data_IF_107995184226
#
_entry.id   IF_107995184226
#
_cell.length_a   1.000
_cell.length_b   1.000
_cell.length_c   1.000
_cell.angle_alpha   90.00
_cell.angle_beta   90.00
_cell.angle_gamma   90.00
#
_symmetry.space_group_name_H-M   'P 1'
#
loop_
_entity.id
_entity.type
_entity.pdbx_description
1 polymer ?
#
# COMPACT_ATOMS: atom_id res chain seq x y z
N UNK A 1 -14.57 -19.83 12.47
CA UNK A 1 -15.35 -19.00 12.97
C UNK A 1 -14.92 -18.40 14.32
N UNK A 2 -14.15 -17.40 14.57
CA UNK A 2 -13.76 -16.95 15.84
C UNK A 2 -13.77 -15.08 16.11
N UNK A 3 -13.54 -14.53 14.59
CA UNK A 3 -12.94 -13.64 14.26
C UNK A 3 -13.69 -12.29 15.29
N UNK A 4 -15.29 -12.14 14.63
CA UNK A 4 -15.94 -11.79 15.17
C UNK A 4 -16.15 -10.80 17.19
N UNK A 5 -15.68 -12.91 17.75
CA UNK A 5 -15.60 -13.00 18.94
C UNK A 5 -14.17 -12.06 19.60
N UNK A 6 -12.94 -12.79 18.79
CA UNK A 6 -11.79 -11.36 19.21
C UNK A 6 -12.07 -10.16 18.97
N UNK A 7 -12.37 -9.82 17.79
CA UNK A 7 -12.53 -8.40 17.93
C UNK A 7 -14.04 -7.24 18.97
N UNK A 8 -14.50 -8.38 19.47
CA UNK A 8 -15.57 -8.08 20.06
C UNK A 8 -15.02 -7.92 21.65
N UNK A 9 -13.97 -8.88 22.29
CA UNK A 9 -13.01 -8.87 23.25
C UNK A 9 -11.56 -7.70 23.15
N UNK A 10 -11.69 -6.71 22.13
CA UNK A 10 -10.73 -5.77 22.15
C UNK A 10 -9.45 -6.47 22.52
N UNK A 11 -8.82 -7.26 21.58
CA UNK A 11 -7.80 -8.45 21.30
C UNK A 11 -6.78 -7.49 20.88
N UNK A 12 -7.28 -6.60 20.04
CA UNK A 12 -6.19 -5.26 19.66
C UNK A 12 -5.31 -4.99 20.65
N UNK A 13 -6.47 -4.20 21.51
CA UNK A 13 -5.97 -3.08 22.55
C UNK A 13 -4.80 -4.03 23.83
N UNK A 14 -5.27 -5.53 23.43
CA UNK A 14 -4.46 -5.89 24.51
C UNK A 14 -3.50 -6.22 24.13
N UNK A 15 -2.66 -6.64 22.36
CA UNK A 15 -1.62 -7.09 22.35
C UNK A 15 -0.50 -5.98 21.55
N UNK A 16 -1.31 -4.68 21.13
CA UNK A 16 -0.62 -3.75 20.66
C UNK A 16 0.45 -3.36 21.31
N UNK A 17 0.15 -3.73 22.64
CA UNK A 17 2.19 -3.18 23.30
C UNK A 17 2.75 -4.16 23.09
N UNK A 18 2.77 -5.43 22.57
CA UNK A 18 3.68 -6.45 22.46
C UNK A 18 4.26 -6.32 21.29
N UNK A 19 3.92 -5.18 20.15
CA UNK A 19 5.14 -4.89 19.07
C UNK A 19 6.13 -4.15 19.21
N UNK A 20 6.27 -3.79 20.76
CA UNK A 20 7.51 -3.28 21.41
C UNK A 20 8.58 -4.63 21.47
N UNK A 21 8.25 -5.29 21.59
CA UNK A 21 8.84 -6.40 22.18
C UNK A 21 9.94 -7.04 21.76
N UNK A 22 11.33 -6.35 21.92
CA UNK A 22 12.35 -6.87 21.19
C UNK A 22 12.97 -8.22 21.81
N UNK A 23 12.76 -8.51 23.05
CA UNK A 23 13.12 -9.87 23.44
C UNK A 23 12.49 -11.21 22.71
N UNK A 24 13.38 -12.37 22.23
CA UNK A 24 13.41 -13.22 21.65
C UNK A 24 12.94 -12.93 19.98
N UNK A 25 14.51 -12.04 20.01
CA UNK A 25 14.73 -11.58 18.34
C UNK A 25 13.50 -11.42 17.15
N UNK A 26 12.31 -10.67 18.14
CA UNK A 26 11.28 -10.12 17.30
C UNK A 26 10.06 -11.35 16.87
N UNK A 27 10.09 -12.33 17.31
CA UNK A 27 9.19 -13.40 17.68
C UNK A 27 8.15 -12.90 17.80
N UNK A 28 7.96 -12.50 19.40
CA UNK A 28 6.35 -11.85 19.81
C UNK A 28 6.10 -11.10 19.36
N UNK A 29 6.73 -9.60 18.97
CA UNK A 29 6.33 -8.46 17.87
C UNK A 29 5.48 -9.32 16.08
N UNK A 30 6.05 -10.40 16.14
CA UNK A 30 5.94 -10.66 14.77
C UNK A 30 4.37 -11.21 14.45
N UNK A 31 4.31 -12.40 15.98
CA UNK A 31 3.62 -12.44 16.55
C UNK A 31 2.05 -11.67 16.84
N UNK A 32 2.25 -10.95 17.25
CA UNK A 32 1.29 -9.65 17.65
C UNK A 32 0.59 -8.99 16.59
N UNK A 33 1.82 -8.12 15.81
CA UNK A 33 1.49 -7.81 14.14
C UNK A 33 0.77 -8.83 13.29
N UNK A 34 0.65 -10.09 13.02
CA UNK A 34 0.07 -10.77 12.82
C UNK A 34 -1.22 -10.82 13.40
N UNK A 35 -1.45 -10.77 14.36
CA UNK A 35 -2.94 -10.53 15.10
C UNK A 35 -3.41 -9.46 14.95
N UNK A 36 -2.70 -7.98 14.87
CA UNK A 36 -3.37 -7.16 14.50
C UNK A 36 -3.66 -6.85 13.40
N UNK A 37 -2.70 -7.69 12.17
CA UNK A 37 -3.17 -7.82 11.00
C UNK A 37 -4.62 -8.26 10.59
N UNK A 38 -4.41 -9.66 10.94
CA UNK A 38 -5.56 -10.57 11.13
C UNK A 38 -7.24 -9.72 11.34
N UNK A 39 -7.14 -9.14 12.63
CA UNK A 39 -8.24 -8.54 13.13
C UNK A 39 -8.55 -6.99 12.77
N UNK A 40 -7.53 -6.53 12.18
CA UNK A 40 -8.08 -4.71 11.81
C UNK A 40 -8.62 -4.41 11.13
N UNK A 41 -9.32 -5.04 9.67
CA UNK A 41 -10.46 -4.70 8.84
C UNK A 41 -11.80 -5.05 9.55
N UNK A 42 -11.84 -5.38 10.76
CA UNK A 42 -13.15 -5.77 11.33
C UNK A 42 -13.36 -5.15 12.51
N UNK A 43 -11.86 -4.83 12.76
CA UNK A 43 -11.82 -4.40 14.50
C UNK A 43 -12.84 -2.97 14.90
N UNK A 44 -13.16 -2.60 16.10
CA UNK A 44 -13.62 -1.62 16.30
C UNK A 44 -12.88 -0.42 15.90
N UNK A 45 -13.67 1.14 15.58
CA UNK A 45 -12.82 1.86 15.44
C UNK A 45 -11.83 2.31 16.10
N UNK A 46 -12.48 2.10 17.86
CA UNK A 46 -11.13 2.48 18.98
C UNK A 46 -10.10 1.99 19.06
N UNK A 47 -9.96 0.86 18.29
CA UNK A 47 -8.77 -0.18 18.45
C UNK A 47 -7.95 -0.05 16.99
N UNK A 48 -8.70 0.66 15.75
CA UNK A 48 -8.11 1.15 14.73
C UNK A 48 -7.52 2.30 14.93
N UNK A 49 -8.21 3.55 15.94
CA UNK A 49 -7.52 4.35 16.21
C UNK A 49 -6.38 4.57 17.02
N UNK A 50 -6.10 3.53 18.17
CA UNK A 50 -5.11 2.89 18.69
C UNK A 50 -4.00 2.32 18.33
N UNK A 51 -4.21 1.93 16.75
CA UNK A 51 -3.14 1.79 15.56
C UNK A 51 -2.53 2.81 15.17
N UNK A 52 -3.30 3.38 14.87
CA UNK A 52 -3.11 4.94 13.95
C UNK A 52 -2.23 6.41 14.95
N UNK A 53 -2.23 5.62 15.96
CA UNK A 53 -1.41 6.33 17.18
C UNK A 53 0.00 6.35 16.51
N UNK A 54 0.64 8.17 17.23
CA UNK A 54 1.93 8.06 16.23
C UNK A 54 3.41 7.31 17.04
N UNK A 55 3.13 6.89 18.18
CA UNK A 55 3.92 6.13 18.71
C UNK A 55 3.74 4.24 18.20
N UNK A 56 2.48 3.85 18.36
CA UNK A 56 2.50 2.91 17.79
C UNK A 56 2.72 2.78 16.08
N UNK A 57 2.16 3.74 15.13
CA UNK A 57 2.90 3.78 14.03
C UNK A 57 4.15 3.66 13.92
N UNK A 58 4.88 4.63 14.35
CA UNK A 58 6.14 4.44 14.18
C UNK A 58 7.16 3.27 14.59
N UNK A 59 6.55 2.60 15.47
CA UNK A 59 7.23 1.14 16.15
C UNK A 59 6.65 0.36 14.94
N UNK A 60 5.39 0.19 14.29
CA UNK A 60 5.27 -0.70 13.16
C UNK A 60 6.41 -0.38 11.77
N UNK A 61 6.56 0.88 11.80
CA UNK A 61 7.20 1.39 10.65
C UNK A 61 8.65 1.05 10.98
N UNK A 62 9.53 1.30 12.26
CA UNK A 62 10.66 0.48 12.51
C UNK A 62 10.69 -0.90 12.55
N UNK A 63 9.47 -1.73 12.52
CA UNK A 63 9.34 -3.40 12.63
C UNK A 63 9.62 -3.55 10.76
N UNK A 64 9.17 -2.60 10.37
CA UNK A 64 9.25 -3.06 8.69
C UNK A 64 10.84 -3.01 8.03
N UNK A 65 11.39 -2.67 9.00
CA UNK A 65 12.84 -2.71 8.75
C UNK A 65 13.50 -3.52 9.88
N UNK A 66 13.70 -4.44 10.57
CA UNK A 66 13.52 -5.61 11.02
C UNK A 66 14.22 -6.86 11.01
N UNK A 67 15.13 -7.11 10.90
CA UNK A 67 16.03 -8.42 10.79
C UNK A 67 15.38 -9.32 10.46
N UNK A 68 14.27 -9.89 12.14
CA UNK A 68 13.37 -10.67 11.44
C UNK A 68 12.23 -10.66 9.97
N UNK A 69 12.28 -11.34 8.87
CA UNK A 69 11.69 -11.18 8.10
C UNK A 69 10.35 -11.33 8.10
N UNK A 70 10.04 -12.05 9.02
CA UNK A 70 8.27 -12.34 9.50
C UNK A 70 7.67 -11.25 9.79
N UNK A 71 8.32 -10.69 11.16
CA UNK A 71 8.41 -9.37 11.39
C UNK A 71 8.26 -8.08 10.67
N UNK A 72 9.38 -8.47 9.97
CA UNK A 72 9.20 -7.02 8.76
C UNK A 72 8.41 -7.12 7.49
N UNK A 73 7.81 -8.46 7.23
CA UNK A 73 6.91 -8.38 6.20
C UNK A 73 5.20 -7.95 6.65
N UNK A 74 4.91 -8.98 7.80
CA UNK A 74 4.35 -8.60 8.80
C UNK A 74 3.69 -7.09 9.36
N UNK A 75 5.01 -6.43 9.46
CA UNK A 75 4.62 -4.76 9.99
C UNK A 75 4.21 -4.34 8.72
N UNK A 76 4.93 -4.90 7.56
CA UNK A 76 4.45 -4.02 6.01
C UNK A 76 2.93 -4.30 5.83
N UNK A 77 2.73 -5.17 5.84
CA UNK A 77 0.86 -5.38 5.62
C UNK A 77 0.17 -5.12 6.11
N UNK A 78 0.75 -4.75 7.95
CA UNK A 78 -0.56 -3.48 8.20
C UNK A 78 -0.88 -2.70 7.87
N UNK A 79 0.62 -1.58 7.67
CA UNK A 79 0.62 -0.41 6.89
C UNK A 79 -0.32 -0.59 5.44
N UNK A 80 -0.28 -1.51 5.01
CA UNK A 80 -1.12 -1.36 3.58
C UNK A 80 -2.54 -1.74 3.93
N UNK A 81 -2.61 -2.25 5.01
CA UNK A 81 -4.11 -2.88 5.50
C UNK A 81 -4.93 -1.49 6.07
N UNK A 82 -4.04 -0.85 6.98
CA UNK A 82 -4.51 0.51 7.50
C UNK A 82 -5.37 1.43 6.29
N UNK A 83 -4.70 1.64 5.39
CA UNK A 83 -5.80 2.65 4.43
C UNK A 83 -7.46 1.75 4.13
N UNK A 84 -7.18 0.68 4.08
CA UNK A 84 -7.90 -0.24 3.22
C UNK A 84 -9.28 -0.19 4.64
N UNK A 85 -8.68 -0.69 5.64
CA UNK A 85 -9.55 -0.80 6.69
C UNK A 85 -10.33 0.49 7.33
N UNK A 86 -9.16 1.69 7.40
CA UNK A 86 -9.81 3.12 7.82
C UNK A 86 -10.86 3.81 6.95
N UNK A 87 -10.17 3.90 5.59
CA UNK A 87 -10.61 4.70 4.52
C UNK A 87 -10.75 6.63 5.16
N UNK A 88 -9.98 6.80 5.82
CA UNK A 88 -10.17 7.86 6.65
C UNK A 88 -9.08 9.31 5.91
N UNK A 89 -8.75 9.92 5.61
CA UNK A 89 -7.90 10.79 5.83
C UNK A 89 -6.90 11.07 6.76
N UNK A 90 -7.38 11.46 7.67
CA UNK A 90 -6.91 11.73 9.31
C UNK A 90 -6.14 10.17 9.45
N UNK A 91 -6.53 9.28 8.84
CA UNK A 91 -5.75 8.21 9.22
C UNK A 91 -3.96 7.56 7.96
N UNK A 92 -4.78 7.85 6.51
CA UNK A 92 -3.69 8.33 6.00
C UNK A 92 -2.70 9.48 6.14
N UNK A 93 -2.81 10.45 6.61
CA UNK A 93 -1.85 11.51 7.43
C UNK A 93 -1.00 11.21 8.22
N UNK A 94 -1.73 10.43 8.92
CA UNK A 94 -0.77 10.21 10.23
C UNK A 94 0.28 8.92 9.46
N UNK A 95 -0.13 7.98 8.90
CA UNK A 95 0.57 7.30 7.75
C UNK A 95 1.71 8.23 6.73
N UNK A 96 1.34 9.31 6.56
CA UNK A 96 2.31 10.02 6.00
C UNK A 96 3.34 10.70 7.37
N UNK A 97 2.84 10.98 8.37
CA UNK A 97 3.51 12.10 9.05
C UNK A 97 4.66 10.61 9.68
N UNK A 98 4.10 9.06 9.71
CA UNK A 98 5.32 8.10 10.14
C UNK A 98 5.98 7.60 9.38
N UNK A 99 6.47 8.54 7.95
CA UNK A 99 7.19 8.47 6.79
C UNK A 99 6.79 6.57 6.62
N UNK A 100 5.95 5.69 6.68
CA UNK A 100 5.14 4.89 5.92
C UNK A 100 5.18 5.23 4.40
N UNK A 101 4.64 5.97 4.07
CA UNK A 101 4.58 5.79 2.61
C UNK A 101 5.74 5.32 1.80
N UNK A 102 7.12 5.67 2.20
CA UNK A 102 8.56 5.36 1.49
C UNK A 102 8.25 3.63 1.62
N UNK A 103 7.96 2.62 2.81
CA UNK A 103 7.91 1.31 2.95
C UNK A 103 6.84 0.80 1.87
N UNK A 104 5.59 1.90 1.59
CA UNK A 104 4.57 1.05 0.79
C UNK A 104 5.03 1.40 -0.94
N UNK A 105 5.91 2.71 -1.34
CA UNK A 105 6.05 2.90 -2.61
C UNK A 105 7.57 1.63 -2.77
N UNK A 106 8.21 1.58 -1.90
CA UNK A 106 8.98 0.86 -2.49
C UNK A 106 8.77 -0.73 -2.26
N UNK A 107 7.98 -1.56 -1.85
CA UNK A 107 7.12 -2.28 -1.68
C UNK A 107 6.60 -2.62 -3.59
N UNK A 108 6.63 -1.68 -3.93
CA UNK A 108 6.09 -1.85 -5.34
C UNK A 108 7.81 -2.45 -6.54
N UNK A 109 8.54 -1.79 -6.26
CA UNK A 109 10.00 -2.10 -7.06
C UNK A 109 10.51 -3.23 -6.41
N UNK A 110 9.94 -3.42 -5.01
CA UNK A 110 10.94 -4.69 -4.23
C UNK A 110 10.99 -6.26 -5.05
N UNK A 111 12.20 -6.81 -5.15
CA UNK A 111 12.18 -7.75 -6.07
C UNK A 111 12.53 -9.34 -4.74
N UNK A 112 12.45 -9.03 -3.56
CA UNK A 112 13.22 -9.52 -2.46
C UNK A 112 12.40 -11.08 -2.11
N UNK A 113 10.95 -11.54 -2.17
CA UNK A 113 10.36 -12.55 -2.41
C UNK A 113 9.91 -13.08 -3.06
N UNK A 114 10.41 -14.01 -3.96
CA UNK A 114 9.62 -14.94 -5.11
C UNK A 114 8.53 -15.60 -4.63
N UNK A 115 8.22 -15.89 -3.00
CA UNK A 115 6.95 -16.79 -3.23
C UNK A 115 5.88 -15.91 -2.84
N UNK A 116 5.58 -15.00 -2.18
CA UNK A 116 4.30 -13.98 -2.25
C UNK A 116 4.50 -12.86 -2.52
N UNK A 117 5.72 -12.40 -3.77
CA UNK A 117 5.51 -11.06 -4.00
C UNK A 117 4.39 -10.58 -5.15
N UNK A 118 3.69 -11.24 -5.48
CA UNK A 118 2.20 -10.95 -5.95
C UNK A 118 1.58 -10.24 -5.31
N UNK A 119 1.07 -11.07 -4.10
CA UNK A 119 0.63 -10.64 -2.93
C UNK A 119 0.82 -9.68 -2.57
N UNK A 120 1.79 -9.38 -1.98
CA UNK A 120 2.59 -8.13 -1.12
C UNK A 120 2.53 -6.74 -2.32
N UNK A 121 2.76 -6.84 -3.51
CA UNK A 121 2.42 -5.91 -4.24
C UNK A 121 1.17 -5.35 -4.42
N UNK A 122 0.09 -6.50 -4.83
CA UNK A 122 -1.06 -6.42 -5.15
C UNK A 122 -2.00 -5.37 -3.72
N UNK A 123 -1.60 -5.64 -2.51
CA UNK A 123 -2.02 -4.86 -1.26
C UNK A 123 -1.18 -4.04 -1.33
N UNK A 124 -0.45 -3.38 -1.37
CA UNK A 124 0.57 -2.47 -2.00
C UNK A 124 -0.08 -1.09 -2.80
N UNK A 125 -0.47 -1.69 -3.73
CA UNK A 125 -1.46 -0.54 -4.70
C UNK A 125 -2.92 -0.82 -4.60
N UNK A 126 -3.48 -1.67 -3.80
CA UNK A 126 -4.77 -1.25 -3.42
C UNK A 126 -4.82 -0.33 -2.01
N UNK A 127 -3.42 0.08 -1.03
CA UNK A 127 -3.17 0.91 -0.08
C UNK A 127 -3.37 2.06 -1.15
N UNK A 128 -2.40 2.50 -2.32
CA UNK A 128 -2.35 3.22 -2.73
C UNK A 128 -3.17 3.67 -3.23
N UNK A 129 -3.68 3.18 -4.05
CA UNK A 129 -5.43 3.44 -4.55
C UNK A 129 -6.38 4.11 -3.62
N UNK A 130 -6.58 3.45 -2.19
CA UNK A 130 -7.32 4.37 -0.88
C UNK A 130 -6.49 5.73 -0.47
N UNK A 131 -5.19 5.40 -0.86
CA UNK A 131 -4.42 6.92 -0.37
C UNK A 131 -4.56 7.59 -1.11
N UNK A 132 -4.56 7.84 -2.49
CA UNK A 132 -4.92 8.77 -4.11
C UNK A 132 -6.36 9.59 -4.20
N UNK A 133 -6.99 8.16 -3.56
CA UNK A 133 -8.58 8.40 -3.72
C UNK A 133 -8.66 9.14 -2.62
N UNK A 134 -8.13 9.48 -1.38
CA UNK A 134 -8.20 10.62 -0.54
C UNK A 134 -7.38 11.76 -0.51
N UNK A 135 -6.55 11.54 -1.14
CA UNK A 135 -5.33 12.04 -1.15
C UNK A 135 -5.69 13.74 -1.30
N UNK A 136 -4.83 14.58 -0.25
CA UNK A 136 -5.19 16.38 -0.69
C UNK A 136 -3.56 16.51 -0.45
N UNK A 137 -3.33 18.05 -0.77
CA UNK A 137 -1.85 18.24 -0.73
C UNK A 137 -1.11 18.40 0.14
N UNK A 138 -0.75 17.95 1.04
CA UNK A 138 0.38 17.27 2.12
C UNK A 138 0.41 16.08 1.53
N UNK A 139 -0.46 14.88 1.46
CA UNK A 139 -0.17 13.09 1.22
C UNK A 139 0.42 13.79 0.03
N UNK A 140 -0.01 14.42 -1.08
CA UNK A 140 0.59 14.63 -2.78
C UNK A 140 1.83 14.55 -2.20
N UNK A 141 2.41 15.68 -1.70
CA UNK A 141 3.88 15.82 -1.42
C UNK A 141 4.58 14.91 -0.77
N UNK A 142 4.00 14.01 0.22
CA UNK A 142 4.52 12.92 0.75
C UNK A 142 4.64 12.03 0.22
N UNK A 143 3.70 11.52 -1.15
CA UNK A 143 4.13 10.67 -1.87
C UNK A 143 5.20 10.69 -2.41
N UNK A 144 5.38 12.15 -3.11
CA UNK A 144 6.40 12.55 -3.91
C UNK A 144 7.48 12.57 -3.00
N UNK A 145 7.92 12.75 -2.22
CA UNK A 145 9.04 12.16 -1.39
C UNK A 145 9.29 10.86 -0.86
N UNK A 146 8.29 9.92 -1.60
CA UNK A 146 8.27 8.73 -0.38
C UNK A 146 8.74 8.05 -2.48
N UNK A 147 9.44 8.71 -3.39
CA UNK A 147 9.54 8.14 -4.45
C UNK A 147 8.61 7.15 -5.38
N UNK A 148 7.03 7.44 -5.28
CA UNK A 148 6.22 7.21 -5.36
C UNK A 148 6.41 6.89 -6.92
N UNK A 149 6.93 8.15 -7.91
CA UNK A 149 7.07 7.83 -9.71
C UNK A 149 8.16 6.80 -10.11
N UNK A 150 9.09 6.78 -9.24
CA UNK A 150 10.33 6.11 -9.90
C UNK A 150 10.00 4.48 -9.29
N UNK A 151 9.59 4.30 -8.27
CA UNK A 151 8.73 3.01 -7.82
C UNK A 151 7.67 2.26 -8.61
N UNK A 152 6.77 2.99 -8.72
CA UNK A 152 5.77 3.18 -10.02
C UNK A 152 6.44 2.54 -11.18
N UNK A 153 7.12 3.81 -11.88
CA UNK A 153 8.24 3.21 -12.57
C UNK A 153 8.73 1.74 -13.37
N UNK A 154 9.65 1.37 -12.01
CA UNK A 154 10.22 0.36 -11.76
C UNK A 154 8.99 -0.94 -11.55
N UNK A 155 8.32 -0.76 -10.82
CA UNK A 155 7.03 -1.88 -10.94
C UNK A 155 6.46 -2.50 -12.69
N UNK A 156 6.29 -1.09 -13.01
CA UNK A 156 5.93 -1.07 -14.57
C UNK A 156 6.91 -2.26 -15.28
N UNK A 157 8.26 -2.04 -15.34
CA UNK A 157 8.76 -2.57 -15.82
C UNK A 157 8.90 -4.16 -15.62
N UNK A 158 8.13 -4.54 -14.79
CA UNK A 158 8.48 -6.07 -14.61
C UNK A 158 7.50 -6.83 -15.14
N UNK A 159 7.71 -8.02 -14.89
CA UNK A 159 6.41 -9.22 -15.88
C UNK A 159 5.31 -9.16 -15.08
N UNK A 160 4.51 -8.43 -14.99
CA UNK A 160 3.04 -8.79 -13.84
C UNK A 160 2.55 -9.60 -14.74
N UNK A 161 2.14 -10.85 -13.67
CA UNK A 161 1.59 -11.85 -14.17
C UNK A 161 0.63 -11.98 -13.76
N UNK A 162 -0.38 -11.65 -12.81
CA UNK A 162 -1.75 -11.55 -12.32
C UNK A 162 -2.32 -10.73 -12.73
N UNK A 163 -3.44 -10.93 -13.13
CA UNK A 163 -4.53 -9.36 -14.13
C UNK A 163 -5.41 -9.02 -12.88
N UNK A 164 -5.31 -9.10 -11.84
CA UNK A 164 -6.17 -8.56 -10.52
C UNK A 164 -5.08 -6.91 -10.19
N UNK A 165 -3.72 -7.66 -10.20
CA UNK A 165 -2.34 -6.43 -10.22
C UNK A 165 -2.31 -5.60 -10.93
N UNK A 166 -2.65 -5.81 -12.51
CA UNK A 166 -2.61 -4.88 -13.34
C UNK A 166 -4.06 -3.83 -13.14
N UNK A 167 -5.48 -4.28 -12.92
CA UNK A 167 -6.10 -3.92 -13.16
C UNK A 167 -6.17 -2.62 -12.17
N UNK A 168 -5.14 -3.04 -10.41
CA UNK A 168 -5.08 -1.91 -9.69
C UNK A 168 -3.99 -1.05 -10.25
N UNK A 169 -3.03 -1.08 -10.79
CA UNK A 169 -2.14 -0.43 -11.51
C UNK A 169 -3.15 0.36 -12.08
N UNK A 170 -4.03 0.16 -13.13
CA UNK A 170 -4.66 0.93 -14.06
C UNK A 170 -5.57 1.96 -13.59
N UNK A 171 -5.88 1.47 -11.99
CA UNK A 171 -7.09 2.18 -11.68
C UNK A 171 -6.02 3.61 -10.94
N UNK A 172 -5.00 2.96 -10.34
CA UNK A 172 -4.14 3.81 -9.87
C UNK A 172 -3.40 5.18 -10.91
N UNK A 173 -3.41 4.67 -11.99
CA UNK A 173 -2.94 5.42 -13.00
C UNK A 173 -4.32 6.75 -13.03
N UNK A 174 -5.12 6.01 -12.94
CA UNK A 174 -6.37 7.01 -13.38
C UNK A 174 -6.74 8.04 -12.03
N UNK A 175 -6.21 7.56 -11.16
CA UNK A 175 -6.19 8.60 -9.87
C UNK A 175 -5.37 9.14 -9.76
N UNK A 176 -3.59 8.98 -10.06
CA UNK A 176 -2.94 10.19 -10.13
C UNK A 176 -3.02 11.00 -11.30
N UNK A 177 -4.11 10.86 -12.66
CA UNK A 177 -4.83 11.79 -13.26
C UNK A 177 -5.54 12.22 -12.45
N UNK A 178 -6.51 12.25 -12.12
CA UNK A 178 -7.49 13.20 -10.94
C UNK A 178 -6.91 13.82 -9.60
N UNK A 179 -5.53 13.58 -9.33
CA UNK A 179 -4.86 14.65 -8.62
C UNK A 179 -4.33 15.56 -9.70
N UNK A 180 -4.86 16.72 -9.50
CA UNK A 180 -4.64 17.63 -9.83
C UNK A 180 -2.68 17.97 -9.99
N UNK A 181 -1.68 18.11 -10.49
CA UNK A 181 -0.31 18.59 -10.30
C UNK A 181 0.07 17.25 -9.06
N UNK A 182 -0.03 16.07 -9.35
CA UNK A 182 0.61 14.97 -8.47
C UNK A 182 1.38 14.65 -9.33
N UNK A 183 1.62 14.17 -10.78
CA UNK A 183 2.53 14.36 -11.94
C UNK A 183 2.73 15.37 -12.80
N UNK A 184 3.83 15.14 -13.31
CA UNK A 184 3.96 16.18 -14.65
C UNK A 184 3.72 15.16 -15.90
N UNK A 185 3.41 16.11 -17.13
CA UNK A 185 2.59 15.48 -18.13
C UNK A 185 3.58 14.96 -18.88
N UNK A 186 4.83 15.07 -18.51
CA UNK A 186 6.07 13.97 -18.84
C UNK A 186 6.47 13.17 -18.01
N UNK A 187 6.04 12.56 -17.09
CA UNK A 187 5.92 11.85 -16.26
C UNK A 187 5.31 10.54 -16.37
N UNK A 188 3.91 11.43 -16.78
CA UNK A 188 2.52 10.16 -16.97
C UNK A 188 2.95 9.76 -18.07
N UNK A 189 3.55 10.31 -19.33
CA UNK A 189 4.24 10.10 -20.93
C UNK A 189 4.98 9.05 -20.56
N UNK A 190 5.48 8.71 -19.28
CA UNK A 190 6.81 7.68 -19.03
C UNK A 190 5.99 6.31 -18.78
N UNK A 191 4.83 6.55 -18.60
CA UNK A 191 3.94 5.14 -18.21
C UNK A 191 3.47 4.45 -19.55
N UNK A 192 3.21 4.88 -20.49
CA UNK A 192 2.60 5.01 -22.00
C UNK A 192 3.62 3.75 -22.53
N UNK A 193 4.70 3.90 -22.82
CA UNK A 193 5.41 2.75 -23.58
C UNK A 193 5.41 1.26 -22.44
N UNK A 194 5.29 1.83 -21.07
CA UNK A 194 5.19 0.72 -20.59
C UNK A 194 4.21 -0.46 -20.51
N UNK A 195 3.43 0.35 -20.45
CA UNK A 195 1.58 0.06 -20.75
C UNK A 195 1.26 -0.63 -21.96
N UNK A 196 2.04 -0.20 -23.24
CA UNK A 196 1.84 -0.56 -24.47
C UNK A 196 2.66 -1.83 -24.67
N UNK A 197 3.56 -2.20 -23.84
CA UNK A 197 3.93 -3.60 -23.87
C UNK A 197 4.14 -4.21 -23.21
N UNK A 198 2.82 -4.19 -21.96
CA UNK A 198 2.00 -5.16 -21.33
C UNK A 198 1.59 -6.61 -21.86
N UNK A 199 2.19 -7.55 -21.76
CA UNK A 199 1.46 -8.63 -22.57
C UNK A 199 0.12 -8.95 -21.61
N UNK A 200 -0.10 -8.80 -20.05
CA UNK A 200 -1.28 -8.58 -19.61
C UNK A 200 -2.98 -7.56 -20.52
N UNK A 201 -3.59 -8.18 -20.53
CA UNK A 201 -4.87 -7.67 -21.18
C UNK A 201 -4.90 -8.46 -22.75
N UNK A 202 -4.73 -8.69 -23.13
CA UNK A 202 -5.32 -9.66 -24.16
C UNK A 202 -6.85 -9.99 -24.81
N UNK A 203 -7.44 -10.44 -23.00
CA UNK A 203 -8.64 -10.38 -23.09
C UNK A 203 -9.36 -9.28 -22.83
N UNK A 204 -10.58 -9.15 -23.82
CA UNK A 204 -11.20 -7.91 -24.45
C UNK A 204 -11.88 -6.41 -23.50
N UNK A 205 -11.86 -7.18 -21.85
CA UNK A 205 -11.77 -6.12 -20.84
C UNK A 205 -10.79 -5.26 -20.52
N UNK A 206 -9.81 -6.83 -20.16
CA UNK A 206 -8.16 -5.35 -19.80
C UNK A 206 -7.54 -4.51 -21.00
N UNK A 207 -8.04 -5.15 -22.60
CA UNK A 207 -7.36 -4.64 -23.29
C UNK A 207 -8.41 -2.86 -23.36
N UNK A 208 -9.54 -2.79 -23.20
CA UNK A 208 -10.68 -1.41 -22.70
C UNK A 208 -9.81 -0.68 -22.01
N UNK A 209 -9.43 -1.25 -20.94
CA UNK A 209 -9.18 -0.39 -19.88
C UNK A 209 -7.88 0.02 -19.99
N UNK A 210 -7.09 -0.52 -20.78
CA UNK A 210 -5.67 -0.30 -20.94
C UNK A 210 -5.82 0.97 -22.18
N UNK A 211 -6.67 1.01 -23.18
CA UNK A 211 -6.59 1.67 -24.39
C UNK A 211 -7.62 3.02 -23.59
N UNK A 212 -8.15 3.20 -22.67
CA UNK A 212 -8.98 3.98 -22.00
C UNK A 212 -7.68 4.85 -21.47
N UNK A 213 -7.03 4.40 -20.53
CA UNK A 213 -6.00 4.87 -19.71
C UNK A 213 -4.86 5.45 -20.43
N UNK A 214 -4.59 4.44 -21.92
CA UNK A 214 -3.69 4.88 -22.75
C UNK A 214 -4.01 6.47 -23.59
N UNK A 215 -5.56 6.49 -23.98
CA UNK A 215 -5.90 7.84 -24.27
C UNK A 215 -5.78 9.08 -23.49
N UNK A 216 -6.35 8.63 -21.74
CA UNK A 216 -6.04 9.71 -21.02
C UNK A 216 -5.08 10.36 -21.14
N UNK A 217 -3.86 9.57 -20.49
CA UNK A 217 -2.14 9.71 -20.75
C UNK A 217 -2.16 10.82 -21.84
N UNK A 218 -2.64 10.12 -23.50
CA UNK A 218 -2.16 11.15 -24.62
C UNK A 218 -2.89 12.36 -25.04
N UNK A 219 -3.69 12.45 -24.03
CA UNK A 219 -4.53 13.77 -24.61
C UNK A 219 -3.99 15.31 -23.26
N UNK A 220 -2.97 14.81 -22.54
CA UNK A 220 -2.18 15.60 -21.21
C UNK A 220 -1.15 16.44 -22.36
N UNK A 221 -0.33 16.32 -23.48
CA UNK A 221 0.40 16.97 -23.75
C UNK A 221 -0.40 17.83 -25.06
N UNK A 222 -1.95 17.87 -24.91
CA UNK A 222 -2.06 18.83 -26.22
C UNK A 222 -3.07 20.13 -25.30
#
# INVERSE_FOLDING_TARGET
TNRSLLVNSNVIDNVILYIFAKSFGGEIAYKATGVIRFLLRDAKETSKAAIVDDLILKQIVANSNAIHAGLQFESRRVLFLLPIALKELAAIEALARNDAFSLITSTLASCDVQANRGIIQNEALIALNIILMLANGFVCEKLKEANFHDNLKEFLKQEIQHPEVFNNILQLILLIKKQNNFLTAEQLHEYKPLLENSRIGQNCDGRRLIDRTLDIIQNELK
#
